data_IF_325675905073
#
_entry.id   IF_325675905073
#
_cell.length_a   1.000
_cell.length_b   1.000
_cell.length_c   1.000
_cell.angle_alpha   90.00
_cell.angle_beta   90.00
_cell.angle_gamma   90.00
#
_symmetry.space_group_name_H-M   'P 1'
#
loop_
_entity.id
_entity.type
_entity.pdbx_description
1 polymer ?
#
# COMPACT_ATOMS: atom_id res chain seq x y z
N UNK A 1 23.04 22.10 4.68
CA UNK A 1 21.66 22.78 5.82
C UNK A 1 20.61 22.05 4.75
N UNK A 2 19.98 21.09 4.95
CA UNK A 2 19.10 20.25 4.83
C UNK A 2 17.75 21.51 5.99
N UNK A 3 16.76 22.15 5.20
CA UNK A 3 15.93 22.99 5.62
C UNK A 3 14.51 22.12 5.58
N UNK A 4 14.28 21.67 6.81
CA UNK A 4 13.10 20.55 7.18
C UNK A 4 11.88 21.48 6.82
N UNK A 5 11.23 20.90 6.09
CA UNK A 5 9.91 21.04 5.35
C UNK A 5 8.82 21.40 6.33
N UNK A 6 7.91 21.90 6.85
CA UNK A 6 6.83 21.79 7.60
C UNK A 6 5.83 20.32 7.11
N UNK A 7 4.88 19.67 8.14
CA UNK A 7 4.33 18.93 8.42
C UNK A 7 2.66 19.53 6.80
N UNK A 8 2.41 20.77 7.01
CA UNK A 8 1.23 21.51 6.40
C UNK A 8 1.92 21.28 4.40
N UNK A 9 3.09 21.82 4.68
CA UNK A 9 3.68 22.16 3.20
C UNK A 9 4.02 20.50 2.56
N UNK A 10 4.27 19.87 3.57
CA UNK A 10 4.53 18.38 3.03
C UNK A 10 3.19 17.59 2.59
N UNK A 11 2.27 18.50 3.25
CA UNK A 11 0.70 17.51 2.99
C UNK A 11 0.08 17.89 1.58
N UNK A 12 0.46 19.63 1.09
CA UNK A 12 -0.02 20.54 0.72
C UNK A 12 0.65 20.06 -0.98
N UNK A 13 1.88 19.42 -1.16
CA UNK A 13 2.78 18.70 -2.25
C UNK A 13 2.40 17.44 -2.47
N UNK A 14 2.05 16.69 -1.05
CA UNK A 14 1.50 15.32 -1.47
C UNK A 14 0.05 14.97 -2.25
N UNK A 15 -0.92 15.73 -1.06
CA UNK A 15 -2.16 15.57 -1.22
C UNK A 15 -3.12 15.19 -2.38
N UNK A 16 -2.80 15.92 -3.50
CA UNK A 16 -3.44 15.31 -4.63
C UNK A 16 -2.92 13.92 -5.42
N UNK A 17 -1.75 14.09 -5.34
CA UNK A 17 -1.04 12.79 -5.68
C UNK A 17 -1.37 11.40 -4.43
N UNK A 18 -1.59 11.67 -3.11
CA UNK A 18 -2.24 10.84 -2.84
C UNK A 18 -3.99 10.47 -2.69
N UNK A 19 -4.68 11.49 -3.01
CA UNK A 19 -6.10 11.67 -3.82
C UNK A 19 -6.24 10.79 -4.91
N UNK A 20 -5.62 10.88 -6.14
CA UNK A 20 -5.70 10.19 -7.25
C UNK A 20 -5.41 8.60 -6.72
N UNK A 21 -3.74 8.48 -6.45
CA UNK A 21 -3.77 6.63 -5.67
C UNK A 21 -4.80 6.23 -5.26
N UNK A 22 -5.41 6.96 -4.32
CA UNK A 22 -6.48 6.35 -3.17
C UNK A 22 -8.12 5.92 -4.15
N UNK A 23 -8.52 6.71 -5.62
CA UNK A 23 -9.32 6.71 -6.48
C UNK A 23 -9.13 5.71 -7.69
N UNK A 24 -7.63 6.05 -7.62
CA UNK A 24 -7.55 4.39 -8.42
C UNK A 24 -7.51 3.14 -8.23
N UNK A 25 -7.25 2.94 -7.02
CA UNK A 25 -6.76 1.70 -6.00
C UNK A 25 -8.21 1.48 -5.60
N UNK A 26 -9.51 2.32 -5.84
CA UNK A 26 -10.65 1.99 -5.03
C UNK A 26 -11.49 1.43 -6.60
N UNK A 27 -10.71 2.21 -7.68
CA UNK A 27 -11.55 1.95 -8.95
C UNK A 27 -10.68 0.26 -9.20
N UNK A 28 -9.92 0.28 -8.81
CA UNK A 28 -9.30 -1.41 -9.47
C UNK A 28 -9.94 -2.32 -8.32
N UNK A 29 -9.91 -2.11 -7.38
CA UNK A 29 -11.08 -2.76 -6.25
C UNK A 29 -12.15 -3.38 -6.88
N UNK A 30 -13.32 -2.18 -7.63
CA UNK A 30 -14.85 -2.23 -7.68
C UNK A 30 -14.26 -3.13 -9.19
N UNK A 31 -13.41 -3.14 -9.83
CA UNK A 31 -13.13 -3.84 -11.16
C UNK A 31 -13.50 -5.65 -10.43
N UNK A 32 -11.99 -6.02 -9.87
CA UNK A 32 -12.24 -7.01 -9.40
C UNK A 32 -13.55 -7.79 -8.74
N UNK A 33 -14.05 -6.90 -7.89
CA UNK A 33 -15.13 -6.74 -6.81
C UNK A 33 -16.38 -7.53 -8.08
N UNK A 34 -16.60 -6.91 -9.40
CA UNK A 34 -17.34 -7.09 -10.82
C UNK A 34 -16.73 -8.57 -11.50
N UNK A 35 -15.83 -8.66 -11.27
CA UNK A 35 -15.22 -9.85 -12.16
C UNK A 35 -16.00 -11.17 -12.19
N UNK A 36 -15.94 -12.19 -12.84
CA UNK A 36 -16.14 -13.38 -12.26
C UNK A 36 -14.82 -14.14 -11.70
N UNK A 37 -14.51 -14.55 -11.06
CA UNK A 37 -13.60 -15.37 -10.08
C UNK A 37 -13.60 -16.22 -8.52
N UNK A 38 -13.07 -16.89 -8.38
CA UNK A 38 -12.62 -17.57 -7.36
C UNK A 38 -12.89 -16.17 -6.39
N UNK A 39 -14.09 -16.45 -5.26
CA UNK A 39 -13.84 -15.98 -4.07
C UNK A 39 -12.86 -16.52 -3.62
N UNK A 40 -12.04 -15.83 -2.79
CA UNK A 40 -11.31 -15.59 -1.49
C UNK A 40 -9.96 -15.94 -2.20
N UNK A 41 -9.39 -15.60 -3.01
CA UNK A 41 -8.04 -15.19 -3.51
C UNK A 41 -7.42 -14.24 -2.58
N UNK A 42 -5.94 -15.20 -1.74
CA UNK A 42 -5.35 -14.59 -0.86
C UNK A 42 -4.47 -13.05 -1.26
N UNK A 43 -4.66 -13.22 -2.47
CA UNK A 43 -4.02 -11.76 -2.34
C UNK A 43 -4.58 -10.69 -2.06
N UNK A 44 -5.96 -10.53 -2.55
CA UNK A 44 -7.03 -9.88 -2.05
C UNK A 44 -6.58 -9.72 -0.53
N UNK A 45 -6.66 -10.68 0.45
CA UNK A 45 -6.07 -10.14 1.52
C UNK A 45 -5.03 -9.67 1.86
N UNK A 46 -3.69 -9.60 1.33
CA UNK A 46 -2.75 -9.03 1.08
C UNK A 46 -2.92 -7.77 0.82
N UNK A 47 -3.75 -6.83 -0.18
CA UNK A 47 -4.39 -5.80 -0.59
C UNK A 47 -4.99 -5.12 0.70
N UNK A 48 -5.94 -5.79 1.36
CA UNK A 48 -6.39 -5.51 2.70
C UNK A 48 -5.56 -4.85 3.68
N UNK A 49 -4.98 -5.60 3.71
CA UNK A 49 -3.64 -5.53 5.18
C UNK A 49 -2.87 -4.36 4.60
N UNK A 50 -2.60 -4.46 3.55
CA UNK A 50 -2.05 -2.82 3.39
C UNK A 50 -2.61 -1.73 3.39
N UNK A 51 -3.63 -1.38 2.97
CA UNK A 51 -5.01 -0.73 3.75
C UNK A 51 -4.58 -0.38 5.05
N UNK A 52 -4.49 -1.29 6.01
CA UNK A 52 -4.98 -1.35 7.03
C UNK A 52 -3.24 -0.70 7.57
N UNK A 53 -2.80 -1.16 6.66
CA UNK A 53 -1.10 -0.40 7.47
C UNK A 53 -1.10 1.01 6.81
N UNK A 54 -1.51 0.99 5.94
CA UNK A 54 -1.63 2.94 5.93
C UNK A 54 -2.59 3.81 6.50
N UNK A 55 -3.79 2.90 6.81
CA UNK A 55 -3.93 3.72 7.85
C UNK A 55 -3.63 3.99 9.33
N UNK A 56 -3.19 2.71 9.74
CA UNK A 56 -2.52 3.29 10.88
C UNK A 56 -1.47 4.12 11.08
N UNK A 57 -1.17 5.27 12.62
CA UNK A 57 -0.56 5.60 12.93
C UNK A 57 1.27 5.32 13.10
N UNK A 58 1.40 3.88 13.00
CA UNK A 58 2.38 3.55 13.24
C UNK A 58 3.46 4.08 12.10
N UNK A 59 4.89 4.18 12.47
CA UNK A 59 5.90 4.52 11.57
C UNK A 59 5.93 3.43 10.13
N UNK A 60 7.06 4.15 9.30
CA UNK A 60 7.66 3.09 8.71
C UNK A 60 6.51 2.25 7.56
N UNK A 61 5.08 2.79 7.17
CA UNK A 61 4.76 2.41 6.34
C UNK A 61 4.77 1.95 4.73
N UNK A 62 5.32 2.05 4.29
CA UNK A 62 5.78 1.67 3.68
C UNK A 62 7.12 0.59 3.14
N UNK A 63 7.54 0.25 4.36
CA UNK A 63 8.54 -0.36 4.74
C UNK A 63 7.19 -1.56 4.96
N UNK A 64 6.56 -1.65 5.53
CA UNK A 64 5.38 -2.49 6.30
C UNK A 64 4.76 -2.95 5.32
N UNK A 65 4.03 -2.04 4.43
CA UNK A 65 3.46 -2.64 3.09
C UNK A 65 4.55 -3.58 2.40
N UNK A 66 5.57 -3.03 2.14
CA UNK A 66 6.66 -4.26 1.31
C UNK A 66 6.68 -5.12 1.67
N UNK A 67 6.61 -5.55 3.23
CA UNK A 67 7.04 -6.76 4.01
C UNK A 67 5.64 -7.94 4.07
N UNK A 68 4.54 -7.16 3.49
CA UNK A 68 3.33 -7.64 3.05
C UNK A 68 3.38 -8.42 1.76
N UNK A 69 3.77 -8.21 0.71
CA UNK A 69 4.25 -8.40 -0.40
C UNK A 69 5.74 -9.31 -0.63
N UNK A 70 6.60 -9.36 0.21
CA UNK A 70 7.78 -9.85 0.46
C UNK A 70 7.48 -11.55 0.43
N UNK A 71 8.39 -12.14 -0.47
CA UNK A 71 8.80 -13.68 -0.01
C UNK A 71 9.05 -13.58 1.30
N UNK A 72 8.88 -14.83 2.15
CA UNK A 72 9.86 -15.13 3.08
C UNK A 72 11.18 -15.41 2.68
N UNK A 73 12.26 -14.78 3.48
CA UNK A 73 13.43 -15.08 3.06
C UNK A 73 13.84 -16.89 3.40
N UNK A 74 14.14 -17.27 1.98
CA UNK A 74 15.34 -18.18 1.89
C UNK A 74 16.55 -18.07 1.98
N UNK A 75 17.40 -18.92 2.88
CA UNK A 75 18.50 -18.79 3.08
C UNK A 75 19.38 -19.49 1.61
N UNK A 76 18.33 -20.47 1.13
CA UNK A 76 18.96 -21.24 0.08
C UNK A 76 18.77 -20.97 -1.36
N UNK A 77 18.31 -19.09 -1.32
CA UNK A 77 18.16 -19.04 -2.41
C UNK A 77 18.50 -18.76 -4.25
N UNK A 78 19.62 -19.32 -3.86
CA UNK A 78 20.70 -19.68 -5.02
C UNK A 78 21.22 -20.79 -5.23
N UNK A 79 20.98 -21.84 -4.45
CA UNK A 79 20.81 -23.57 -5.18
C UNK A 79 19.89 -23.84 -6.16
#
# INVERSE_FOLDING_TARGET
>A
MTTTTTASKTLDGEFLGIRCRLIELAASMDRIERSDGPSGDPRIDKIRRGLEIIASDSPDRAERVQLVFSLPYDENWRK
#
